data_IF_652993433672
#
_entry.id   IF_652993433672
#
_cell.length_a   1.000
_cell.length_b   1.000
_cell.length_c   1.000
_cell.angle_alpha   90.00
_cell.angle_beta   90.00
_cell.angle_gamma   90.00
#
_symmetry.space_group_name_H-M   'P 1'
#
loop_
_entity.id
_entity.type
_entity.pdbx_description
1 polymer ?
#
# COMPACT_ATOMS: atom_id res chain seq x y z
N UNK A 1 -53.12 10.05 19.32
CA UNK A 1 -52.08 10.97 18.13
C UNK A 1 -50.30 10.99 18.97
N UNK A 2 -50.05 10.85 20.26
CA UNK A 2 -48.58 10.89 20.21
C UNK A 2 -48.22 9.77 19.94
N UNK A 3 -49.06 8.50 20.20
CA UNK A 3 -48.31 7.10 19.85
C UNK A 3 -47.81 6.93 18.63
N UNK A 4 -48.85 7.29 17.69
CA UNK A 4 -48.24 7.00 15.77
C UNK A 4 -47.12 7.71 15.67
N UNK A 5 -46.78 8.80 16.42
CA UNK A 5 -45.68 9.29 15.79
C UNK A 5 -44.34 8.68 16.58
N UNK A 6 -44.16 8.08 17.95
CA UNK A 6 -43.35 7.69 18.53
C UNK A 6 -43.23 6.23 17.79
N UNK A 7 -44.28 5.44 17.20
CA UNK A 7 -44.15 3.99 16.81
C UNK A 7 -43.73 4.54 15.09
N UNK A 8 -43.90 5.08 14.48
CA UNK A 8 -43.32 5.76 13.10
C UNK A 8 -41.66 6.11 13.63
N UNK A 9 -41.29 6.73 14.64
CA UNK A 9 -39.71 6.90 14.58
C UNK A 9 -39.30 5.89 15.12
N UNK A 10 -40.01 4.75 15.57
CA UNK A 10 -39.22 3.16 15.83
C UNK A 10 -38.96 2.21 14.71
N UNK A 11 -40.00 2.56 13.54
CA UNK A 11 -40.17 2.13 12.62
C UNK A 11 -38.71 2.26 11.54
N UNK A 12 -38.85 4.05 11.29
CA UNK A 12 -37.52 4.48 10.56
C UNK A 12 -36.43 4.28 11.43
N UNK A 13 -36.08 3.89 12.74
CA UNK A 13 -35.39 3.67 13.40
C UNK A 13 -34.24 2.23 12.94
N UNK A 14 -35.52 1.25 13.14
CA UNK A 14 -35.41 0.21 12.45
C UNK A 14 -34.79 -0.34 11.50
N UNK A 15 -35.44 0.27 10.20
CA UNK A 15 -35.39 0.12 9.06
C UNK A 15 -34.17 0.88 8.57
N UNK A 16 -33.34 1.97 9.55
CA UNK A 16 -32.34 2.41 9.14
C UNK A 16 -31.02 1.55 9.69
N UNK A 17 -31.20 0.48 11.15
CA UNK A 17 -30.50 -0.17 11.24
C UNK A 17 -30.83 -1.99 10.63
N UNK A 18 -31.71 -1.94 10.22
CA UNK A 18 -31.42 -3.16 9.03
C UNK A 18 -30.70 -3.18 7.85
N UNK A 19 -30.47 -1.83 7.43
CA UNK A 19 -29.87 -1.36 6.22
C UNK A 19 -28.16 -1.38 6.76
N UNK A 20 -27.82 -0.57 8.05
CA UNK A 20 -27.16 -0.70 8.27
C UNK A 20 -26.23 -2.22 7.97
N UNK A 21 -26.96 -3.01 9.12
CA UNK A 21 -26.67 -4.76 8.93
C UNK A 21 -26.55 -5.32 7.40
N UNK A 22 -27.43 -4.62 6.89
CA UNK A 22 -27.42 -5.15 5.51
C UNK A 22 -26.03 -4.88 4.63
N UNK A 23 -25.71 -3.45 4.71
CA UNK A 23 -24.56 -2.39 4.12
C UNK A 23 -23.40 -3.21 4.93
N UNK A 24 -22.92 -3.79 6.41
CA UNK A 24 -22.05 -4.33 6.74
C UNK A 24 -21.90 -5.60 6.48
N UNK A 25 -22.89 -6.31 6.00
CA UNK A 25 -22.95 -8.02 5.47
C UNK A 25 -22.06 -7.57 4.22
N UNK A 26 -22.65 -6.56 2.94
CA UNK A 26 -22.60 -6.88 1.84
C UNK A 26 -20.64 -6.54 2.20
N UNK A 27 -19.87 -5.38 2.88
CA UNK A 27 -18.79 -5.10 3.21
C UNK A 27 -17.84 -6.39 3.58
N UNK A 28 -17.97 -6.92 4.62
CA UNK A 28 -17.47 -8.01 5.10
C UNK A 28 -17.50 -9.52 4.10
N UNK A 29 -18.67 -9.76 3.71
CA UNK A 29 -18.75 -10.80 2.81
C UNK A 29 -18.11 -10.82 1.22
N UNK A 30 -17.60 -9.70 0.94
CA UNK A 30 -17.09 -9.45 -0.82
C UNK A 30 -17.70 -10.24 -1.88
N UNK A 31 -19.22 -10.12 -1.58
CA UNK A 31 -19.81 -10.79 -2.44
C UNK A 31 -20.41 -9.95 -3.67
N UNK A 32 -19.84 -10.17 -5.17
CA UNK A 32 -20.10 -9.01 -6.28
C UNK A 32 -21.42 -9.02 -6.55
N UNK A 33 -22.38 -7.67 -6.87
CA UNK A 33 -23.44 -8.01 -7.15
C UNK A 33 -23.94 -8.67 -8.56
N UNK A 34 -23.05 -9.05 -9.02
CA UNK A 34 -23.02 -10.18 -10.48
C UNK A 34 -23.56 -11.69 -9.46
N UNK A 35 -23.12 -11.77 -8.42
CA UNK A 35 -23.24 -13.34 -8.46
C UNK A 35 -24.53 -13.25 -7.09
N UNK A 36 -24.78 -12.20 -6.29
CA UNK A 36 -26.21 -12.59 -6.20
C UNK A 36 -27.38 -12.14 -7.17
N UNK A 37 -26.85 -11.98 -8.42
CA UNK A 37 -27.84 -11.69 -9.10
C UNK A 37 -28.16 -13.05 -10.38
N UNK A 38 -26.94 -13.78 -10.20
CA UNK A 38 -26.93 -15.18 -10.97
C UNK A 38 -27.64 -16.30 -10.09
N UNK A 39 -27.65 -15.99 -8.65
CA UNK A 39 -28.04 -16.88 -7.50
C UNK A 39 -29.33 -16.47 -7.96
N UNK A 40 -29.59 -15.43 -7.62
CA UNK A 40 -31.36 -15.62 -7.53
C UNK A 40 -32.06 -15.51 -8.85
N UNK A 41 -31.39 -15.87 -10.02
CA UNK A 41 -31.74 -16.31 -11.23
C UNK A 41 -31.78 -17.39 -11.32
N UNK A 42 -30.79 -18.42 -11.01
CA UNK A 42 -30.65 -19.52 -10.83
C UNK A 42 -32.01 -20.33 -9.65
N UNK A 43 -32.33 -19.43 -8.58
CA UNK A 43 -33.34 -19.65 -7.69
C UNK A 43 -34.63 -19.68 -8.85
N UNK A 44 -35.08 -19.08 -9.64
CA UNK A 44 -35.76 -18.48 -10.40
C UNK A 44 -36.10 -19.76 -11.33
N UNK A 45 -35.75 -20.84 -11.49
CA UNK A 45 -35.66 -21.85 -12.25
C UNK A 45 -36.80 -22.89 -11.58
N UNK A 46 -36.90 -22.78 -10.62
CA UNK A 46 -37.93 -23.98 -9.64
C UNK A 46 -39.07 -23.68 -9.42
N UNK A 47 -39.63 -22.17 -9.85
CA UNK A 47 -40.88 -22.07 -9.24
C UNK A 47 -41.79 -21.38 -10.85
N UNK A 48 -42.79 -22.45 -11.26
CA UNK A 48 -43.63 -22.30 -12.37
C UNK A 48 -44.96 -21.22 -12.22
N UNK A 49 -44.64 -20.08 -13.09
CA UNK A 49 -45.79 -19.56 -13.66
C UNK A 49 -46.11 -17.84 -13.09
N UNK A 50 -45.40 -17.64 -13.26
CA UNK A 50 -44.82 -15.80 -12.18
C UNK A 50 -43.85 -15.22 -13.27
N UNK A 51 -42.69 -15.70 -14.08
CA UNK A 51 -41.83 -15.77 -14.27
C UNK A 51 -41.38 -14.89 -15.65
N UNK A 52 -42.60 -14.28 -17.00
CA UNK A 52 -42.14 -13.93 -17.72
C UNK A 52 -42.01 -12.57 -17.35
N UNK A 53 -42.42 -11.96 -16.58
CA UNK A 53 -42.68 -10.39 -16.23
C UNK A 53 -41.66 -9.86 -14.86
N UNK A 54 -41.18 -10.77 -14.42
CA UNK A 54 -39.73 -10.56 -13.70
C UNK A 54 -38.51 -10.39 -13.98
N UNK A 55 -38.30 -12.00 -15.16
CA UNK A 55 -37.04 -12.04 -16.32
C UNK A 55 -37.21 -10.69 -17.33
N UNK A 56 -38.41 -10.19 -17.75
CA UNK A 56 -38.20 -9.02 -18.71
C UNK A 56 -38.12 -8.01 -17.55
N UNK A 57 -38.25 -7.70 -16.24
CA UNK A 57 -38.24 -7.10 -15.21
C UNK A 57 -36.37 -6.58 -15.16
N UNK A 58 -35.67 -7.93 -15.02
CA UNK A 58 -34.51 -7.97 -14.51
C UNK A 58 -33.60 -7.14 -15.96
N UNK A 59 -33.74 -8.19 -16.97
CA UNK A 59 -33.13 -7.34 -18.06
C UNK A 59 -33.20 -6.40 -19.02
N UNK A 60 -34.07 -5.52 -18.48
CA UNK A 60 -34.61 -4.43 -18.81
C UNK A 60 -33.78 -3.85 -17.20
N UNK A 61 -33.76 -3.83 -16.28
CA UNK A 61 -32.87 -3.04 -15.18
C UNK A 61 -31.25 -3.21 -15.55
N UNK A 62 -31.21 -4.60 -15.86
CA UNK A 62 -29.83 -4.97 -16.61
C UNK A 62 -29.45 -3.92 -17.71
N UNK A 63 -30.17 -3.73 -18.73
CA UNK A 63 -29.97 -2.46 -19.64
C UNK A 63 -29.76 -1.43 -19.31
N UNK A 64 -30.68 -1.23 -18.78
CA UNK A 64 -30.42 0.08 -18.06
C UNK A 64 -29.27 1.02 -16.94
N UNK A 65 -28.72 -0.73 -16.43
CA UNK A 65 -27.27 -0.60 -15.59
C UNK A 65 -26.31 -0.15 -16.52
N UNK A 66 -26.32 -1.17 -17.11
CA UNK A 66 -25.53 -0.89 -18.78
C UNK A 66 -25.38 0.35 -19.41
N UNK A 67 -26.25 0.89 -20.03
CA UNK A 67 -26.73 2.60 -19.93
C UNK A 67 -26.47 3.53 -19.38
N UNK A 68 -26.27 3.36 -18.12
CA UNK A 68 -26.40 3.89 -16.44
C UNK A 68 -24.46 4.47 -16.40
N UNK A 69 -24.11 2.85 -16.80
CA UNK A 69 -22.63 2.79 -17.36
C UNK A 69 -21.46 3.25 -17.63
N UNK A 70 -22.26 3.51 -19.03
CA UNK A 70 -21.88 3.89 -19.87
C UNK A 70 -21.72 5.54 -20.38
N UNK A 71 -23.01 5.37 -19.49
CA UNK A 71 -23.09 7.22 -19.14
C UNK A 71 -22.13 8.00 -18.08
N UNK A 72 -22.23 6.90 -17.30
CA UNK A 72 -21.28 7.89 -15.89
C UNK A 72 -19.75 7.67 -16.25
N UNK A 73 -19.64 6.72 -16.92
CA UNK A 73 -18.15 6.29 -17.57
C UNK A 73 -18.08 7.38 -19.14
N UNK A 74 -18.96 8.17 -19.50
CA UNK A 74 -18.71 9.46 -20.30
C UNK A 74 -18.51 10.37 -19.40
N UNK A 75 -19.52 10.85 -18.47
CA UNK A 75 -19.21 11.97 -17.88
C UNK A 75 -18.18 12.04 -16.88
N UNK A 76 -17.47 10.45 -16.09
CA UNK A 76 -16.32 10.45 -15.89
C UNK A 76 -15.47 10.97 -16.04
N UNK A 77 -15.28 10.63 -18.04
CA UNK A 77 -14.54 11.14 -18.85
C UNK A 77 -14.42 12.72 -19.02
N UNK A 78 -15.61 12.95 -19.11
CA UNK A 78 -15.79 15.36 -19.20
C UNK A 78 -15.19 15.76 -17.82
N UNK A 79 -15.90 15.03 -16.62
CA UNK A 79 -15.37 15.50 -15.26
C UNK A 79 -13.70 16.00 -15.29
N UNK A 80 -13.66 15.02 -15.72
CA UNK A 80 -11.89 14.32 -15.61
C UNK A 80 -11.00 14.96 -16.57
N UNK A 81 -11.60 15.83 -17.86
CA UNK A 81 -11.13 16.60 -19.01
C UNK A 81 -10.94 18.33 -17.93
N UNK A 82 -11.44 18.26 -17.41
CA UNK A 82 -11.62 19.89 -16.51
C UNK A 82 -11.18 20.36 -15.33
N UNK A 83 -10.12 19.65 -14.62
CA UNK A 83 -9.08 19.98 -13.70
C UNK A 83 -8.05 19.68 -13.54
N UNK A 84 -7.16 20.33 -14.13
CA UNK A 84 -5.61 20.51 -13.90
C UNK A 84 -5.47 19.06 -13.65
N UNK A 85 -4.07 18.63 -14.22
CA UNK A 85 -3.38 17.46 -13.75
C UNK A 85 -2.60 17.62 -12.67
N UNK A 86 -2.64 17.68 -11.53
CA UNK A 86 -1.97 17.87 -10.79
C UNK A 86 -1.05 16.50 -10.91
N UNK A 87 0.26 16.22 -11.08
CA UNK A 87 1.36 15.78 -10.84
C UNK A 87 0.92 15.08 -9.33
N UNK A 88 0.89 13.65 -9.21
CA UNK A 88 0.58 12.62 -7.95
C UNK A 88 1.84 13.12 -7.01
N UNK A 89 1.21 13.42 -5.69
CA UNK A 89 2.07 14.39 -4.88
C UNK A 89 3.45 14.05 -4.38
N UNK A 90 4.80 14.16 -5.26
CA UNK A 90 5.87 13.66 -5.07
C UNK A 90 5.60 13.89 -3.21
N UNK A 91 6.83 12.14 -2.94
CA UNK A 91 7.37 12.16 -1.34
C UNK A 91 8.54 12.96 -0.93
N UNK A 92 9.30 13.99 -2.18
CA UNK A 92 10.12 14.40 -1.92
C UNK A 92 9.41 16.16 -1.48
N UNK A 93 8.26 15.87 -1.92
CA UNK A 93 7.38 17.58 -1.38
C UNK A 93 7.17 17.78 0.05
N UNK A 94 7.19 16.66 0.38
CA UNK A 94 6.17 16.27 1.93
C UNK A 94 6.92 17.56 3.07
N UNK A 95 6.57 18.03 3.63
CA UNK A 95 7.33 18.62 5.02
C UNK A 95 7.84 17.72 5.83
N UNK A 96 9.08 17.48 5.23
CA UNK A 96 9.90 16.54 6.62
C UNK A 96 10.46 17.45 7.44
N UNK A 97 10.06 18.75 7.71
CA UNK A 97 11.25 19.56 8.75
C UNK A 97 10.56 19.76 10.08
N UNK A 98 8.72 18.54 10.23
CA UNK A 98 8.50 18.16 11.57
C UNK A 98 9.41 16.91 12.28
N UNK A 99 10.00 16.51 11.59
CA UNK A 99 11.29 15.06 11.62
C UNK A 99 12.41 15.34 11.93
N UNK A 100 13.23 14.76 13.63
CA UNK A 100 14.37 15.08 13.83
C UNK A 100 15.16 14.67 12.65
N UNK A 101 16.26 15.41 12.71
CA UNK A 101 17.39 16.10 10.93
C UNK A 101 18.76 15.18 11.78
N UNK A 102 19.31 13.90 10.74
CA UNK A 102 20.83 14.06 11.09
C UNK A 102 21.64 13.77 9.86
N UNK A 103 22.30 14.56 9.45
CA UNK A 103 23.78 14.76 8.69
C UNK A 103 24.08 13.36 8.98
N UNK A 104 23.99 12.28 7.74
CA UNK A 104 25.02 11.31 7.28
C UNK A 104 25.76 10.93 5.83
N UNK A 105 26.64 10.30 6.30
CA UNK A 105 27.04 9.60 5.05
C UNK A 105 26.86 8.46 4.30
N UNK A 106 26.09 8.19 3.34
CA UNK A 106 25.29 7.07 2.73
C UNK A 106 26.47 6.98 1.71
N UNK A 107 26.54 5.60 1.53
CA UNK A 107 26.89 4.68 0.13
C UNK A 107 26.05 3.34 0.26
N UNK A 108 25.97 2.96 -1.40
CA UNK A 108 25.36 2.07 -2.02
C UNK A 108 25.80 0.60 -2.02
N UNK A 109 25.60 -0.60 -1.97
CA UNK A 109 25.92 -1.80 -1.52
C UNK A 109 24.65 -2.90 -2.27
N UNK A 110 25.49 -3.92 -2.56
CA UNK A 110 24.03 -4.92 -2.80
C UNK A 110 24.21 -6.28 -1.91
N UNK A 111 23.98 -7.36 -2.45
CA UNK A 111 24.07 -8.75 -1.89
C UNK A 111 25.30 -9.33 -2.11
N UNK A 112 25.54 -9.04 -3.43
CA UNK A 112 27.12 -9.95 -3.90
C UNK A 112 28.24 -10.09 -3.52
N UNK A 113 28.92 -10.41 -4.06
CA UNK A 113 30.90 -10.99 -3.48
C UNK A 113 31.48 -9.58 -2.77
N UNK A 114 31.28 -8.93 -4.09
CA UNK A 114 31.93 -7.29 -3.74
C UNK A 114 31.78 -6.70 -2.37
N UNK A 115 30.14 -6.84 -1.83
CA UNK A 115 29.79 -5.67 -0.56
C UNK A 115 30.06 -6.80 0.19
N UNK A 116 29.39 -8.38 0.50
CA UNK A 116 29.18 -9.33 1.54
C UNK A 116 30.11 -10.09 1.59
N UNK A 117 30.82 -10.27 0.41
CA UNK A 117 31.59 -11.78 0.63
C UNK A 117 31.02 -13.14 -0.12
N UNK A 118 29.45 -12.71 -0.13
CA UNK A 118 29.07 -14.15 -0.56
C UNK A 118 28.52 -14.16 -2.24
N UNK A 119 28.25 -15.16 -2.16
CA UNK A 119 28.22 -15.50 -3.66
C UNK A 119 26.13 -16.00 -3.33
N UNK A 120 24.96 -16.17 -4.46
CA UNK A 120 24.13 -16.32 -4.26
C UNK A 120 24.00 -17.71 -3.96
N UNK A 121 24.69 -19.01 -4.27
CA UNK A 121 24.67 -20.03 -3.53
C UNK A 121 24.96 -20.41 -2.01
N UNK A 122 25.28 -19.14 -1.25
CA UNK A 122 25.42 -19.24 0.33
C UNK A 122 24.70 -19.33 0.78
N UNK A 123 23.85 -19.99 1.72
CA UNK A 123 22.73 -19.94 2.91
C UNK A 123 22.15 -18.68 3.21
N UNK A 124 23.29 -18.02 3.83
CA UNK A 124 23.05 -16.28 4.15
C UNK A 124 23.12 -15.69 3.05
N UNK A 125 23.22 -15.59 1.43
CA UNK A 125 23.03 -14.72 0.51
C UNK A 125 22.17 -13.71 1.01
N UNK A 126 22.17 -12.70 0.92
CA UNK A 126 20.83 -11.16 0.89
C UNK A 126 20.44 -11.95 1.67
N UNK A 127 20.74 -12.34 3.36
CA UNK A 127 20.18 -11.96 4.80
C UNK A 127 21.21 -10.76 5.68
N UNK A 128 20.18 -9.88 5.86
CA UNK A 128 20.53 -9.25 6.56
C UNK A 128 20.68 -9.73 7.90
N UNK A 129 21.59 -8.61 9.22
CA UNK A 129 21.87 -9.14 10.46
C UNK A 129 20.14 -8.97 11.18
N UNK A 130 19.44 -7.98 10.92
CA UNK A 130 17.62 -8.65 11.71
C UNK A 130 17.81 -10.16 11.33
N UNK A 131 18.08 -11.08 10.29
CA UNK A 131 17.74 -12.11 9.75
C UNK A 131 16.61 -12.09 8.85
N UNK A 132 15.88 -10.33 8.14
CA UNK A 132 15.33 -10.25 6.79
C UNK A 132 16.03 -10.08 5.94
N UNK A 133 15.82 -10.54 4.41
CA UNK A 133 16.21 -10.72 3.33
C UNK A 133 16.47 -9.25 2.66
N UNK A 134 17.12 -8.99 2.30
CA UNK A 134 17.52 -7.68 1.64
C UNK A 134 16.24 -7.29 0.94
N UNK A 135 15.73 -6.21 0.84
CA UNK A 135 14.82 -5.86 -0.26
C UNK A 135 15.10 -4.19 -0.40
N UNK A 136 14.49 -4.08 -2.10
CA UNK A 136 14.46 -2.62 -2.47
C UNK A 136 13.07 -2.79 -2.99
N UNK A 137 12.11 -1.58 -2.58
CA UNK A 137 10.78 -1.69 -2.36
C UNK A 137 10.48 0.13 -1.70
N UNK A 138 9.21 0.09 -1.55
CA UNK A 138 8.90 1.20 -0.87
C UNK A 138 9.46 1.71 0.19
N UNK A 139 9.33 0.97 1.06
CA UNK A 139 10.58 0.67 2.36
C UNK A 139 11.61 -0.53 1.91
N UNK A 140 12.64 0.06 1.67
CA UNK A 140 14.14 -0.48 1.47
C UNK A 140 14.63 -0.80 2.65
N UNK A 141 15.57 -2.44 2.75
CA UNK A 141 16.54 -2.39 3.91
C UNK A 141 17.71 -1.67 3.88
N UNK A 142 18.00 -1.15 4.66
CA UNK A 142 19.63 -0.38 4.84
C UNK A 142 20.35 -1.03 5.63
N UNK A 143 21.76 -0.56 5.95
CA UNK A 143 22.47 -0.96 6.72
C UNK A 143 23.38 0.55 7.60
N UNK A 144 23.12 0.45 8.91
CA UNK A 144 23.60 1.61 9.37
C UNK A 144 24.52 1.18 10.92
N UNK A 145 24.95 1.87 11.24
CA UNK A 145 25.40 1.72 13.19
C UNK A 145 24.07 1.70 14.16
N UNK A 146 24.38 0.37 14.43
CA UNK A 146 22.96 0.18 15.69
C UNK A 146 22.79 0.82 16.68
N UNK A 147 24.12 1.30 17.27
CA UNK A 147 24.29 2.20 18.33
C UNK A 147 23.79 3.92 17.94
N UNK A 148 23.32 4.21 16.93
CA UNK A 148 23.05 5.49 16.61
C UNK A 148 22.03 5.22 15.86
N UNK A 149 21.15 4.45 15.34
CA UNK A 149 19.73 3.87 14.66
C UNK A 149 19.93 2.50 14.76
N UNK A 150 19.03 2.30 15.68
CA UNK A 150 18.68 0.73 16.27
C UNK A 150 17.93 0.00 14.98
N UNK A 151 17.80 -1.39 14.90
CA UNK A 151 17.16 -2.17 14.03
C UNK A 151 15.63 -1.74 14.13
N UNK A 152 15.21 -1.63 13.02
CA UNK A 152 13.98 -0.97 12.45
C UNK A 152 13.45 0.30 12.83
N UNK A 153 14.39 1.00 12.79
CA UNK A 153 14.78 2.44 12.91
C UNK A 153 14.23 2.66 11.42
N UNK A 154 13.40 3.82 11.20
CA UNK A 154 12.63 4.32 9.65
C UNK A 154 13.08 5.63 9.43
N UNK A 155 13.79 5.41 8.31
CA UNK A 155 14.44 6.86 7.60
C UNK A 155 13.68 7.88 6.34
N UNK A 156 13.47 8.79 6.22
CA UNK A 156 13.35 9.22 5.10
C UNK A 156 14.46 10.04 4.26
N UNK A 157 15.47 9.15 2.84
CA UNK A 157 16.30 9.66 2.36
C UNK A 157 16.42 10.06 1.22
N UNK A 158 16.50 11.35 1.53
CA UNK A 158 16.38 12.16 -0.19
C UNK A 158 17.19 11.14 -1.16
N UNK A 159 16.20 11.97 -2.75
CA UNK A 159 16.35 10.57 -3.67
C UNK A 159 16.49 9.00 -3.51
N UNK A 160 16.71 8.49 -2.66
CA UNK A 160 16.11 7.20 -1.87
C UNK A 160 15.18 6.49 -2.31
N UNK A 161 14.30 6.89 -1.16
CA UNK A 161 13.15 6.68 -0.47
C UNK A 161 13.04 6.06 0.98
N UNK A 162 12.17 5.54 1.49
CA UNK A 162 12.16 4.90 2.93
C UNK A 162 13.02 3.91 3.40
N UNK A 163 13.76 4.18 3.97
CA UNK A 163 14.91 3.27 4.42
C UNK A 163 14.80 2.80 5.72
N UNK A 164 14.47 0.97 5.74
CA UNK A 164 14.23 0.50 7.24
C UNK A 164 15.86 -0.20 7.79
N UNK A 165 15.95 0.09 8.53
CA UNK A 165 17.19 -0.24 9.15
C UNK A 165 17.46 -1.75 9.99
N UNK A 166 17.88 -2.50 9.31
CA UNK A 166 17.60 -3.99 9.11
C UNK A 166 19.11 -4.60 8.98
N UNK A 167 20.12 -4.03 8.44
CA UNK A 167 21.66 -4.84 8.84
C UNK A 167 22.67 -3.82 9.57
N UNK A 168 23.47 -4.26 9.84
CA UNK A 168 25.37 -3.58 10.12
C UNK A 168 26.10 -4.03 9.29
N UNK A 169 27.13 -2.64 8.67
CA UNK A 169 28.42 -3.03 8.20
C UNK A 169 29.60 -2.80 9.58
N UNK A 170 30.43 -3.20 8.92
CA UNK A 170 31.79 -3.43 9.57
C UNK A 170 32.57 -2.13 9.43
N UNK A 171 32.22 -1.44 8.30
CA UNK A 171 32.78 -0.31 7.75
C UNK A 171 31.76 0.77 8.26
N UNK A 172 30.63 0.88 8.62
CA UNK A 172 29.68 1.46 8.62
C UNK A 172 29.13 1.41 10.35
N UNK A 173 30.11 2.68 10.69
CA UNK A 173 30.23 3.38 12.08
C UNK A 173 29.70 4.77 11.84
N UNK A 174 28.92 5.00 13.01
CA UNK A 174 28.26 6.72 13.37
C UNK A 174 27.30 6.98 12.25
N UNK A 175 27.55 8.22 11.96
CA UNK A 175 26.43 8.95 11.29
C UNK A 175 26.51 8.25 9.65
N UNK A 176 26.62 7.02 9.53
CA UNK A 176 27.23 6.55 8.17
C UNK A 176 26.14 5.31 7.81
N UNK A 177 25.71 5.59 6.08
CA UNK A 177 24.41 4.29 5.80
C UNK A 177 25.00 3.92 4.78
N UNK A 178 24.51 2.67 4.78
CA UNK A 178 24.68 1.98 3.22
C UNK A 178 23.35 1.55 2.60
N UNK A 179 22.98 1.63 1.46
CA UNK A 179 21.81 2.10 0.90
C UNK A 179 21.73 0.65 0.18
N UNK A 180 20.51 0.03 0.50
CA UNK A 180 20.61 -1.48 -0.59
C UNK A 180 20.16 -1.06 -1.67
N UNK A 181 20.82 -1.76 -2.93
CA UNK A 181 20.52 -1.98 -4.46
C UNK A 181 20.78 -3.58 -4.92
N UNK A 182 19.51 -3.67 -5.93
CA UNK A 182 19.52 -5.41 -6.15
C UNK A 182 21.05 -5.63 -7.45
N UNK A 183 21.18 -4.33 -8.01
CA UNK A 183 22.17 -4.63 -8.68
C UNK A 183 23.89 -3.69 -8.80
N UNK A 184 24.72 -3.91 -8.90
CA UNK A 184 26.08 -2.66 -8.72
C UNK A 184 25.79 -1.89 -9.79
N UNK A 185 25.45 -2.01 -10.87
CA UNK A 185 25.14 -0.59 -12.29
C UNK A 185 23.86 0.14 -11.58
N UNK A 186 23.03 -0.39 -10.72
CA UNK A 186 21.78 0.38 -9.80
C UNK A 186 22.36 1.29 -8.81
N UNK A 187 24.16 1.04 -8.35
CA UNK A 187 24.30 1.66 -6.94
C UNK A 187 25.34 3.08 -8.11
N UNK A 188 26.09 2.45 -9.30
CA UNK A 188 26.52 3.61 -9.57
C UNK A 188 25.98 4.17 -10.40
N UNK A 189 24.88 4.11 -11.12
CA UNK A 189 23.38 4.61 -11.90
C UNK A 189 22.89 5.86 -10.97
N UNK A 190 22.77 5.47 -10.06
CA UNK A 190 21.38 5.66 -8.90
C UNK A 190 22.34 6.86 -8.13
N UNK A 191 22.97 6.15 -7.40
CA UNK A 191 24.01 6.25 -5.99
C UNK A 191 25.55 6.19 -5.90
N UNK A 192 25.95 7.80 -5.83
CA UNK A 192 27.48 8.17 -5.60
C UNK A 192 27.34 8.01 -3.54
N UNK A 193 28.59 8.22 -3.22
CA UNK A 193 29.20 8.62 -1.89
C UNK A 193 28.52 9.67 -1.80
N UNK A 194 27.18 10.62 -1.14
CA UNK A 194 27.09 11.09 -0.99
C UNK A 194 26.90 12.11 0.83
N UNK A 195 26.72 13.09 0.97
CA UNK A 195 26.88 13.11 2.71
C UNK A 195 25.44 14.40 2.54
N UNK A 196 24.60 13.87 3.21
CA UNK A 196 23.45 14.89 3.11
C UNK A 196 22.44 14.36 4.72
N UNK A 197 21.27 15.03 4.70
CA UNK A 197 20.40 15.48 6.21
C UNK A 197 19.51 14.22 5.55
N UNK A 198 19.30 13.26 6.44
CA UNK A 198 18.20 12.30 6.42
C UNK A 198 17.11 12.60 7.62
N UNK A 199 15.40 11.90 7.58
CA UNK A 199 14.62 12.65 8.60
C UNK A 199 14.56 11.12 9.07
N UNK A 200 15.08 11.40 10.41
CA UNK A 200 14.07 10.39 11.55
C UNK A 200 12.16 10.27 11.87
N UNK A 201 12.01 9.32 10.96
CA UNK A 201 10.49 9.14 10.98
C UNK A 201 9.99 8.16 12.36
N UNK A 202 10.96 7.46 12.53
CA UNK A 202 10.45 6.54 13.86
C UNK A 202 11.55 5.58 14.35
N UNK A 203 12.29 5.49 15.95
CA UNK A 203 13.46 4.45 16.36
C UNK A 203 12.88 3.53 16.85
N UNK A 204 13.63 2.62 15.79
CA UNK A 204 13.11 1.38 16.20
C UNK A 204 13.69 0.55 17.07
N UNK A 205 12.85 -0.56 17.80
CA UNK A 205 13.09 -1.20 18.78
C UNK A 205 14.00 -2.08 19.22
N UNK A 206 14.96 -2.65 18.04
CA UNK A 206 15.82 -3.26 17.97
C UNK A 206 15.21 -4.72 17.31
N UNK A 207 14.28 -4.93 16.82
CA UNK A 207 13.69 -5.90 16.25
C UNK A 207 13.15 -5.57 14.81
N UNK A 208 13.05 -6.58 13.57
CA UNK A 208 12.60 -6.46 12.79
C UNK A 208 12.29 -7.87 12.04
N UNK A 209 11.11 -7.89 11.66
CA UNK A 209 10.58 -9.64 10.89
C UNK A 209 10.20 -8.93 9.63
N UNK A 210 9.79 -10.20 9.24
CA UNK A 210 9.35 -10.23 7.21
C UNK A 210 8.47 -9.74 7.61
N UNK A 211 7.92 -9.93 7.88
CA UNK A 211 5.83 -10.00 8.51
C UNK A 211 5.78 -7.87 8.77
N UNK A 212 6.55 -7.61 9.51
CA UNK A 212 7.10 -6.34 9.92
C UNK A 212 7.17 -5.36 8.28
N UNK A 213 8.30 -5.89 7.51
CA UNK A 213 8.72 -5.00 6.59
C UNK A 213 8.06 -5.25 5.14
N UNK A 214 6.66 -6.43 5.31
CA UNK A 214 5.69 -6.43 4.61
C UNK A 214 4.53 -6.02 4.13
N UNK A 215 4.66 -5.35 5.93
CA UNK A 215 3.17 -4.72 6.58
C UNK A 215 3.59 -3.11 5.87
N UNK A 216 4.64 -2.86 6.28
CA UNK A 216 5.30 -1.21 5.45
C UNK A 216 5.06 -0.85 3.98
N UNK A 217 5.47 -2.30 3.42
CA UNK A 217 5.46 -2.14 2.16
C UNK A 217 4.03 -2.06 1.54
N UNK A 218 2.97 -2.92 2.62
CA UNK A 218 1.61 -2.95 1.97
C UNK A 218 0.57 -1.77 2.23
N UNK A 219 1.34 -0.88 2.70
CA UNK A 219 0.57 0.57 3.67
C UNK A 219 -0.29 0.82 2.12
N UNK A 220 -1.43 1.24 2.32
CA UNK A 220 -2.45 1.24 1.23
C UNK A 220 -2.03 2.91 0.66
N UNK A 221 -2.07 3.76 1.74
CA UNK A 221 -2.01 5.19 1.36
C UNK A 221 -0.58 5.22 0.67
N UNK A 222 0.10 4.56 0.62
CA UNK A 222 1.72 4.79 0.06
C UNK A 222 1.67 4.03 -1.52
N UNK A 223 0.91 2.87 -1.59
CA UNK A 223 1.03 2.41 -2.38
C UNK A 223 0.69 2.84 -4.12
N UNK A 224 0.60 4.31 -4.10
CA UNK A 224 0.72 4.83 -5.48
C UNK A 224 2.12 5.48 -5.84
N UNK A 225 3.05 5.51 -4.39
CA UNK A 225 4.57 5.96 -4.37
C UNK A 225 4.99 4.78 -4.96
N UNK A 226 4.67 3.44 -4.82
CA UNK A 226 5.51 2.17 -4.92
C UNK A 226 6.29 1.42 -6.05
N UNK A 227 5.39 2.27 -7.40
CA UNK A 227 6.50 2.21 -8.71
C UNK A 227 6.77 2.62 -9.08
N UNK A 228 6.94 3.53 -7.92
CA UNK A 228 8.43 4.50 -8.25
C UNK A 228 10.03 4.07 -8.01
N UNK A 229 9.53 2.30 -6.97
CA UNK A 229 10.70 2.19 -6.05
C UNK A 229 11.04 0.57 -6.64
N UNK A 230 9.87 0.00 -7.00
CA UNK A 230 9.66 -1.20 -7.89
C UNK A 230 10.27 -1.67 -9.07
N UNK A 231 11.15 -2.30 -9.88
CA UNK A 231 11.20 -2.29 -11.45
C UNK A 231 10.28 -3.99 -12.02
N UNK A 232 9.76 -3.23 -13.10
CA UNK A 232 8.71 -3.99 -13.47
C UNK A 232 9.31 -5.76 -13.60
#
# INVERSE_FOLDING_TARGET
>A
MYDIKKWAKRMVIAVAFSFALLSTFQTISGVEAKQVIDYMSEQANEGEGTTLSFKHALKSIGLAFKDLNKTLEADHLKLSASTVAEEPPSLNDWDWSQYDTKEVIATGYTAYYESTGKNPGHPEFGITYSGVKVKRDLYSTIAADLTVFPIGTILWIPDYGFGVVADKGGAIKGNKLDLYYETVDDVYNSWGKKTLDVYVISIGDGTLTEEDLQELNETESLQVFRQQYTKE
#
